data_IF_227702651312
#
_entry.id   IF_227702651312
#
_cell.length_a   1.000
_cell.length_b   1.000
_cell.length_c   1.000
_cell.angle_alpha   90.00
_cell.angle_beta   90.00
_cell.angle_gamma   90.00
#
_symmetry.space_group_name_H-M   'P 1'
#
loop_
_entity.id
_entity.type
_entity.pdbx_description
1 polymer ?
#
# COMPACT_ATOMS: atom_id res chain seq x y z
N UNK A 1 -24.58 -31.94 33.53
CA UNK A 1 -23.87 -30.45 34.37
C UNK A 1 -24.24 -29.55 32.92
N UNK A 2 -25.00 -28.40 32.74
CA UNK A 2 -25.12 -27.77 31.56
C UNK A 2 -24.48 -26.42 32.21
N UNK A 3 -23.56 -25.36 32.03
CA UNK A 3 -23.31 -24.15 32.32
C UNK A 3 -23.44 -23.32 31.45
N UNK A 4 -24.81 -22.50 31.65
CA UNK A 4 -24.88 -21.86 30.66
C UNK A 4 -24.42 -20.19 30.89
N UNK A 5 -24.08 -20.12 29.47
CA UNK A 5 -23.64 -18.86 29.44
C UNK A 5 -24.33 -17.51 29.09
N UNK A 6 -24.55 -16.59 29.19
CA UNK A 6 -25.37 -15.57 29.22
C UNK A 6 -24.59 -14.06 29.04
N UNK A 7 -24.93 -13.88 27.55
CA UNK A 7 -23.94 -12.85 26.87
C UNK A 7 -24.61 -11.60 27.37
N UNK A 8 -24.04 -9.87 27.79
CA UNK A 8 -25.15 -9.53 27.83
C UNK A 8 -23.69 -8.15 27.21
N UNK A 9 -24.39 -7.52 26.19
CA UNK A 9 -23.99 -6.14 25.41
C UNK A 9 -24.08 -4.79 26.42
N UNK A 10 -23.24 -4.23 27.12
CA UNK A 10 -23.11 -3.16 27.22
C UNK A 10 -22.48 -1.91 26.54
N UNK A 11 -22.91 -0.52 26.52
CA UNK A 11 -22.30 0.46 25.98
C UNK A 11 -21.95 1.37 26.26
N UNK A 12 -20.50 1.74 26.56
CA UNK A 12 -20.29 2.80 27.85
C UNK A 12 -19.57 4.09 25.97
N UNK A 13 -19.86 4.66 25.66
CA UNK A 13 -20.02 5.62 24.49
C UNK A 13 -19.35 6.65 25.22
N UNK A 14 -19.31 7.02 26.66
CA UNK A 14 -19.04 8.53 27.29
C UNK A 14 -17.73 8.07 27.98
N UNK A 15 -16.79 6.78 28.17
CA UNK A 15 -15.88 7.19 28.62
C UNK A 15 -14.99 6.84 27.93
N UNK A 16 -14.74 6.09 26.94
CA UNK A 16 -13.95 5.27 25.93
C UNK A 16 -13.58 6.03 25.35
N UNK A 17 -12.18 6.34 25.14
CA UNK A 17 -11.16 6.84 23.78
C UNK A 17 -11.05 5.88 22.79
N UNK A 18 -11.37 5.37 21.97
CA UNK A 18 -11.27 4.23 20.94
C UNK A 18 -9.77 4.86 20.03
N UNK A 19 -9.39 3.77 19.61
CA UNK A 19 -8.80 3.66 18.41
C UNK A 19 -9.36 3.72 17.34
N UNK A 20 -8.63 4.70 16.58
CA UNK A 20 -9.52 4.71 15.25
C UNK A 20 -8.59 3.53 14.33
N UNK A 21 -9.59 2.55 13.78
CA UNK A 21 -9.15 1.66 12.59
C UNK A 21 -8.02 2.10 11.69
N UNK A 22 -6.95 0.74 11.48
CA UNK A 22 -6.71 1.09 10.90
C UNK A 22 -7.11 0.38 9.37
N UNK A 23 -6.50 1.54 8.31
CA UNK A 23 -7.58 1.26 7.24
C UNK A 23 -6.25 1.09 6.00
N UNK A 24 -6.59 -0.13 5.35
CA UNK A 24 -5.41 -0.70 3.92
C UNK A 24 -6.33 -1.24 2.92
N UNK A 25 -5.69 -0.23 1.51
CA UNK A 25 -6.33 -0.08 0.30
C UNK A 25 -5.11 -0.04 -0.79
N UNK A 26 -5.64 -1.08 -1.76
CA UNK A 26 -5.47 -1.65 -2.93
C UNK A 26 -5.54 -0.54 -4.03
N UNK A 27 -4.86 -0.22 -4.77
CA UNK A 27 -4.99 0.78 -6.33
C UNK A 27 -5.52 -0.81 -7.36
N UNK A 28 -6.84 -0.02 -7.67
CA UNK A 28 -7.30 -1.17 -8.97
C UNK A 28 -5.70 -1.22 -10.01
N UNK A 29 -5.55 0.16 -10.40
CA UNK A 29 -4.41 0.56 -11.18
C UNK A 29 -3.15 0.44 -10.61
N UNK A 30 -1.96 -0.57 -10.46
CA UNK A 30 -1.02 -0.32 -9.42
C UNK A 30 0.40 0.02 -9.69
N UNK A 31 0.33 1.09 -11.51
CA UNK A 31 1.54 1.17 -11.75
C UNK A 31 1.11 2.44 -12.79
N UNK A 32 2.00 3.79 -12.96
CA UNK A 32 1.67 5.00 -13.35
C UNK A 32 2.13 4.75 -14.93
N UNK A 33 1.67 4.78 -16.08
CA UNK A 33 2.53 4.38 -17.06
C UNK A 33 3.52 5.43 -17.06
N UNK A 34 3.58 6.29 -16.91
CA UNK A 34 4.79 7.67 -17.19
C UNK A 34 5.80 7.38 -16.16
N UNK A 35 5.38 6.45 -14.90
CA UNK A 35 6.93 5.92 -14.30
C UNK A 35 7.27 4.99 -14.71
N UNK A 36 6.16 3.57 -15.09
CA UNK A 36 6.56 2.74 -16.17
C UNK A 36 7.57 2.97 -16.90
N UNK A 37 6.85 3.92 -18.12
CA UNK A 37 8.11 4.26 -18.98
C UNK A 37 9.57 4.84 -18.77
N UNK A 38 9.74 5.84 -18.29
CA UNK A 38 10.55 6.00 -17.32
C UNK A 38 11.80 4.91 -16.57
N UNK A 39 10.91 4.10 -15.88
CA UNK A 39 11.17 2.36 -15.12
C UNK A 39 12.36 2.40 -16.27
N UNK A 40 11.64 1.66 -17.91
CA UNK A 40 12.03 1.10 -18.91
C UNK A 40 13.16 1.69 -19.65
N UNK A 41 13.32 2.97 -19.79
CA UNK A 41 14.52 3.57 -20.10
C UNK A 41 15.32 3.51 -19.69
N UNK A 42 15.42 3.52 -18.26
CA UNK A 42 16.77 3.82 -16.82
C UNK A 42 16.75 2.11 -16.91
N UNK A 43 16.26 1.24 -16.77
CA UNK A 43 17.11 -0.52 -16.59
C UNK A 43 17.25 -1.11 -18.06
N UNK A 44 16.67 -0.81 -19.37
CA UNK A 44 17.40 -1.31 -21.04
C UNK A 44 17.47 -0.55 -21.45
N UNK A 45 17.40 0.78 -21.05
CA UNK A 45 17.54 1.68 -22.26
C UNK A 45 16.72 1.93 -23.74
N UNK A 46 15.69 1.41 -23.36
CA UNK A 46 14.26 1.06 -24.48
C UNK A 46 13.16 2.39 -24.57
N UNK A 47 13.01 2.88 -25.56
CA UNK A 47 12.30 3.89 -25.80
C UNK A 47 11.05 3.39 -26.04
N UNK A 48 9.94 4.52 -26.47
CA UNK A 48 8.22 3.94 -26.95
C UNK A 48 8.41 4.05 -28.33
N UNK A 49 9.51 4.00 -29.07
CA UNK A 49 9.51 3.43 -30.33
C UNK A 49 10.36 2.19 -30.81
N UNK A 50 10.84 1.62 -29.84
CA UNK A 50 11.81 0.43 -29.85
C UNK A 50 10.32 -0.77 -29.82
N UNK A 51 10.46 -1.65 -30.58
CA UNK A 51 9.70 -3.19 -30.91
C UNK A 51 9.35 -3.47 -29.30
N UNK A 52 11.02 -3.63 -28.72
CA UNK A 52 10.75 -4.59 -27.59
C UNK A 52 10.20 -3.82 -26.18
N UNK A 53 9.61 -2.32 -26.82
CA UNK A 53 8.98 -1.57 -25.60
C UNK A 53 7.90 -2.49 -25.19
N UNK A 54 7.00 -2.44 -25.96
CA UNK A 54 5.80 -3.40 -25.56
C UNK A 54 5.81 -4.35 -24.61
N UNK A 55 7.14 -5.47 -24.93
CA UNK A 55 7.49 -6.49 -23.87
C UNK A 55 7.91 -6.40 -22.82
N UNK A 56 8.86 -5.13 -22.21
CA UNK A 56 9.13 -4.73 -21.20
C UNK A 56 8.12 -4.19 -20.40
N UNK A 57 7.29 -3.17 -20.82
CA UNK A 57 5.58 -2.73 -20.58
C UNK A 57 5.01 -3.94 -20.19
N UNK A 58 4.63 -4.91 -20.78
CA UNK A 58 3.96 -6.09 -20.49
C UNK A 58 4.29 -6.61 -19.02
N UNK A 59 5.68 -6.58 -19.00
CA UNK A 59 6.18 -7.72 -17.88
C UNK A 59 6.65 -6.57 -16.78
N UNK A 60 6.48 -4.84 -16.56
CA UNK A 60 6.69 -3.82 -15.77
C UNK A 60 4.83 -4.19 -15.19
N UNK A 61 3.97 -4.23 -16.55
CA UNK A 61 2.29 -4.01 -16.05
C UNK A 61 2.08 -5.14 -15.02
N UNK A 62 2.85 -6.73 -15.33
CA UNK A 62 2.10 -7.92 -14.85
C UNK A 62 2.97 -8.38 -13.60
N UNK A 63 4.18 -7.55 -12.85
CA UNK A 63 5.15 -7.87 -12.24
C UNK A 63 4.33 -6.62 -10.50
N UNK A 64 3.84 -6.00 -11.63
CA UNK A 64 3.11 -4.50 -10.70
C UNK A 64 1.41 -4.90 -10.64
N UNK A 65 1.02 -5.84 -11.09
CA UNK A 65 -0.74 -6.22 -10.91
C UNK A 65 -0.72 -8.01 -10.17
N UNK A 66 0.50 -8.39 -10.11
CA UNK A 66 0.69 -9.88 -9.60
C UNK A 66 0.00 -9.58 -7.87
N UNK A 67 -0.76 -10.90 -7.92
CA UNK A 67 -1.70 -11.58 -6.55
C UNK A 67 -1.03 -12.63 -6.64
N UNK A 68 -1.26 -13.22 -5.13
CA UNK A 68 -0.99 -15.01 -5.31
C UNK A 68 -1.99 -15.50 -6.46
N UNK A 69 -3.03 -15.22 -6.62
CA UNK A 69 -3.58 -16.23 -7.51
C UNK A 69 -3.17 -16.06 -9.12
N UNK A 70 -2.37 -15.60 -9.83
CA UNK A 70 -1.82 -14.94 -10.92
C UNK A 70 -0.60 -15.09 -11.14
N UNK A 71 0.34 -15.61 -9.97
CA UNK A 71 1.51 -15.83 -10.05
C UNK A 71 2.35 -16.65 -11.24
N UNK A 72 1.34 -17.53 -11.74
CA UNK A 72 1.60 -18.00 -12.72
C UNK A 72 1.73 -17.31 -13.89
N UNK A 73 1.49 -16.00 -14.34
CA UNK A 73 1.60 -14.66 -15.60
C UNK A 73 2.85 -14.68 -15.82
N UNK A 74 3.93 -14.90 -14.23
CA UNK A 74 5.51 -14.32 -14.52
C UNK A 74 5.93 -15.39 -15.57
N UNK A 75 5.54 -16.78 -15.47
CA UNK A 75 5.98 -17.85 -16.75
C UNK A 75 6.26 -17.40 -18.12
N UNK A 76 5.87 -16.47 -18.68
CA UNK A 76 5.91 -16.23 -20.04
C UNK A 76 7.46 -15.36 -19.82
N UNK A 77 7.76 -15.29 -18.63
CA UNK A 77 9.12 -14.12 -18.97
C UNK A 77 10.56 -15.01 -18.18
N UNK A 78 10.02 -16.26 -18.36
CA UNK A 78 11.00 -17.43 -17.63
C UNK A 78 12.49 -17.21 -18.25
N UNK A 79 12.32 -16.98 -19.76
CA UNK A 79 13.45 -17.67 -20.03
C UNK A 79 14.13 -16.37 -20.28
N UNK A 80 13.85 -15.27 -19.94
CA UNK A 80 14.33 -13.48 -20.38
C UNK A 80 15.58 -13.31 -19.23
N UNK A 81 16.94 -13.64 -20.12
CA UNK A 81 18.34 -13.40 -19.49
C UNK A 81 18.13 -11.81 -18.41
N UNK A 82 17.65 -10.83 -19.63
CA UNK A 82 17.63 -9.68 -19.26
C UNK A 82 16.73 -9.14 -17.99
N UNK A 83 15.84 -10.36 -17.72
CA UNK A 83 14.73 -9.61 -16.55
C UNK A 83 15.95 -10.44 -15.24
N UNK A 84 16.61 -11.17 -15.67
CA UNK A 84 17.21 -12.31 -14.49
C UNK A 84 17.64 -11.29 -12.66
N UNK A 85 18.02 -9.90 -12.97
CA UNK A 85 18.81 -8.94 -12.36
C UNK A 85 17.99 -7.89 -12.12
N UNK A 86 16.50 -8.12 -11.85
CA UNK A 86 15.21 -7.08 -11.56
C UNK A 86 14.66 -7.31 -10.29
N UNK A 87 15.32 -6.37 -9.46
CA UNK A 87 14.56 -6.36 -8.14
C UNK A 87 12.91 -6.35 -8.36
N UNK A 88 12.14 -7.53 -8.66
CA UNK A 88 10.75 -6.74 -8.67
C UNK A 88 10.06 -5.88 -7.38
N UNK A 89 10.33 -6.27 -6.29
CA UNK A 89 9.92 -5.03 -5.03
C UNK A 89 10.25 -3.87 -5.35
N UNK A 90 11.65 -3.36 -5.85
CA UNK A 90 12.02 -2.01 -6.11
C UNK A 90 11.31 -1.40 -7.75
N UNK A 91 11.10 -2.32 -8.07
CA UNK A 91 10.21 -1.97 -9.69
C UNK A 91 8.80 -1.43 -9.22
N UNK A 92 8.26 -2.29 -8.62
CA UNK A 92 6.72 -1.95 -8.26
C UNK A 92 6.73 -1.07 -7.41
N UNK A 93 7.24 -0.24 -6.78
CA UNK A 93 7.75 0.64 -5.81
C UNK A 93 7.82 1.94 -6.90
N UNK A 94 8.70 2.15 -7.59
CA UNK A 94 9.60 2.69 -8.65
C UNK A 94 8.12 2.95 -9.39
N UNK A 95 7.54 2.22 -9.59
CA UNK A 95 6.25 2.56 -10.72
C UNK A 95 5.03 2.64 -10.36
N UNK A 96 4.48 2.63 -8.86
CA UNK A 96 3.57 2.51 -8.59
C UNK A 96 2.89 3.88 -8.02
N UNK A 97 1.47 4.06 -8.69
CA UNK A 97 1.14 5.25 -8.47
C UNK A 97 1.22 6.56 -7.16
N UNK A 98 1.21 7.64 -7.62
CA UNK A 98 1.56 8.46 -6.01
C UNK A 98 -0.17 8.23 -5.77
N UNK A 99 -0.46 8.44 -4.88
CA UNK A 99 -1.53 8.68 -4.33
C UNK A 99 -2.27 10.32 -4.28
N UNK A 100 -2.96 10.37 -5.20
CA UNK A 100 -3.46 11.77 -5.27
C UNK A 100 -4.70 12.01 -4.24
N UNK A 101 -5.02 13.19 -3.18
CA UNK A 101 -6.12 13.46 -2.25
C UNK A 101 -5.55 13.17 -1.23
N UNK A 102 -6.28 13.80 -0.76
CA UNK A 102 -5.94 14.35 0.83
C UNK A 102 -7.03 13.13 2.16
N UNK A 103 -5.99 12.37 3.08
CA UNK A 103 -6.95 11.92 3.95
C UNK A 103 -7.05 13.14 5.25
N UNK A 104 -8.22 13.48 5.21
CA UNK A 104 -8.98 14.60 6.23
C UNK A 104 -9.75 13.57 7.38
N UNK A 105 -8.70 13.78 8.52
CA UNK A 105 -8.74 12.85 10.12
C UNK A 105 -9.61 14.06 11.00
N UNK A 106 -10.44 13.45 11.78
CA UNK A 106 -10.55 14.72 13.08
C UNK A 106 -9.36 15.08 13.59
N UNK A 107 -8.48 14.88 13.53
CA UNK A 107 -7.13 15.34 13.98
C UNK A 107 -6.28 16.08 12.96
N UNK A 108 -7.40 17.76 12.64
CA UNK A 108 -6.38 18.43 11.66
C UNK A 108 -4.80 18.76 11.29
N UNK A 109 -3.99 19.31 12.49
CA UNK A 109 -2.81 18.64 12.73
C UNK A 109 -2.25 17.66 12.10
N UNK A 110 -2.58 16.69 11.97
CA UNK A 110 -1.44 15.41 11.64
C UNK A 110 -1.48 15.38 9.86
N UNK A 111 -0.65 15.48 9.10
CA UNK A 111 -0.34 14.97 7.68
C UNK A 111 -0.86 13.32 7.87
N UNK A 112 -1.60 12.59 6.71
CA UNK A 112 -1.98 11.08 6.40
C UNK A 112 -0.68 10.28 6.24
N UNK A 113 0.17 9.96 6.88
CA UNK A 113 1.21 8.86 6.32
C UNK A 113 1.16 7.97 5.99
N UNK A 114 0.61 7.37 4.83
CA UNK A 114 0.16 6.26 3.74
C UNK A 114 1.64 5.11 4.03
N UNK A 115 1.29 4.13 4.57
CA UNK A 115 2.66 3.27 4.10
C UNK A 115 2.18 2.44 2.94
N UNK A 116 3.23 2.48 1.90
CA UNK A 116 3.39 1.07 1.08
C UNK A 116 4.15 -0.02 1.65
N UNK A 117 2.74 -1.19 1.77
CA UNK A 117 3.19 -2.56 2.60
C UNK A 117 3.10 -3.50 1.27
N UNK A 118 3.34 -4.83 1.60
CA UNK A 118 3.37 -5.14 0.69
C UNK A 118 2.39 -7.31 1.08
N UNK A 119 1.24 -7.39 0.09
CA UNK A 119 0.05 -8.13 0.70
C UNK A 119 0.18 -9.27 -0.41
N UNK A 120 -0.99 -9.97 0.08
CA UNK A 120 -1.03 -11.22 -1.34
C UNK A 120 -1.78 -10.95 -2.27
N UNK A 121 -2.23 -9.31 -2.32
CA UNK A 121 -2.84 -8.83 -3.52
C UNK A 121 -1.45 -7.73 -4.16
N UNK A 122 -0.80 -8.04 -3.60
CA UNK A 122 0.58 -6.66 -4.01
C UNK A 122 0.84 -5.95 -3.48
N UNK A 123 1.67 -4.64 -3.81
CA UNK A 123 1.13 -3.52 -2.87
C UNK A 123 0.44 -2.89 -2.88
N UNK A 124 -0.03 -2.43 -2.09
CA UNK A 124 -0.98 -1.40 -1.13
C UNK A 124 -0.57 -0.48 -0.15
N UNK A 125 -1.62 0.42 0.46
CA UNK A 125 -1.33 1.46 0.79
C UNK A 125 -2.25 1.30 2.30
N UNK A 126 -1.27 1.70 3.53
CA UNK A 126 -2.46 1.98 5.04
C UNK A 126 -1.57 2.68 5.28
N UNK A 127 -3.12 2.66 6.64
CA UNK A 127 -2.93 3.68 7.40
C UNK A 127 -3.66 3.96 8.64
N UNK A 128 -2.71 4.15 9.82
CA UNK A 128 -2.63 4.07 11.09
C UNK A 128 -2.77 2.72 11.77
N UNK A 129 -1.68 1.91 11.33
CA UNK A 129 -1.47 0.54 11.48
C UNK A 129 -0.42 0.33 12.60
N UNK A 130 0.24 -0.07 13.33
CA UNK A 130 1.26 -0.65 14.24
C UNK A 130 2.51 -1.44 13.41
N UNK A 131 1.03 -2.47 12.02
CA UNK A 131 1.61 -3.43 11.99
C UNK A 131 2.50 -3.44 10.29
N UNK A 132 2.07 -1.92 9.91
CA UNK A 132 2.31 -1.84 8.98
C UNK A 132 4.04 -1.99 8.71
N UNK A 133 4.58 -1.07 9.92
CA UNK A 133 6.35 -1.70 9.93
C UNK A 133 6.94 -2.76 9.77
N UNK A 134 6.04 -4.07 9.89
CA UNK A 134 6.29 -5.57 9.59
C UNK A 134 6.72 -5.66 8.21
N UNK A 135 5.34 -5.34 7.42
CA UNK A 135 5.22 -5.35 5.79
C UNK A 135 5.50 -3.83 5.09
N UNK A 136 6.30 -2.99 5.91
CA UNK A 136 6.36 -1.65 5.00
C UNK A 136 7.50 -2.67 3.99
N UNK A 137 7.38 -1.86 2.71
CA UNK A 137 8.47 -2.14 2.08
C UNK A 137 9.70 -1.00 2.33
N UNK A 138 10.44 -1.76 2.59
CA UNK A 138 11.76 -0.56 3.33
C UNK A 138 12.22 0.38 2.29
N UNK A 139 12.36 1.53 2.02
CA UNK A 139 13.07 2.48 1.10
C UNK A 139 14.51 2.47 1.91
N UNK A 140 15.71 1.73 1.39
CA UNK A 140 16.83 1.63 1.96
C UNK A 140 17.73 3.27 2.60
N UNK A 141 16.69 3.95 3.73
CA UNK A 141 17.19 4.60 4.36
C UNK A 141 17.50 4.87 5.71
N UNK A 142 18.62 4.99 6.39
CA UNK A 142 19.07 4.96 7.58
C UNK A 142 17.89 5.26 8.39
N UNK A 143 17.26 4.17 9.61
CA UNK A 143 16.66 4.39 10.65
C UNK A 143 17.14 5.06 11.82
N UNK A 144 16.67 6.23 11.86
CA UNK A 144 17.45 7.35 12.51
C UNK A 144 16.09 7.89 12.64
N UNK A 145 15.01 7.62 13.07
CA UNK A 145 13.75 8.44 13.77
C UNK A 145 13.16 7.79 13.86
N UNK A 146 12.60 6.48 14.37
CA UNK A 146 11.71 6.30 15.04
C UNK A 146 10.95 6.92 15.86
N UNK A 147 9.95 7.91 14.93
CA UNK A 147 8.56 8.20 15.60
C UNK A 147 7.90 7.66 16.18
N UNK A 148 7.39 8.03 17.42
CA UNK A 148 6.31 7.30 17.96
C UNK A 148 5.16 6.86 16.95
N UNK A 149 5.43 5.54 16.46
CA UNK A 149 3.90 5.62 15.58
C UNK A 149 2.60 5.92 16.11
N UNK A 150 2.07 6.97 16.70
CA UNK A 150 1.13 6.76 17.81
C UNK A 150 -0.06 7.10 17.19
N UNK A 151 -1.12 5.44 17.29
CA UNK A 151 -2.15 5.72 16.94
C UNK A 151 -3.19 6.31 16.98
N UNK A 152 -3.77 6.66 15.82
CA UNK A 152 -4.69 8.28 16.57
C UNK A 152 -6.19 7.28 17.11
N UNK A 153 -6.86 8.15 18.37
CA UNK A 153 -7.14 8.22 19.19
C UNK A 153 -8.50 8.97 19.10
N UNK A 154 -9.56 8.97 19.32
CA UNK A 154 -11.11 9.44 19.19
C UNK A 154 -12.35 9.07 20.27
N UNK A 155 -12.55 10.52 20.56
CA UNK A 155 -13.99 10.15 21.66
C UNK A 155 -15.30 10.16 20.63
N UNK A 156 -16.43 9.14 20.87
CA UNK A 156 -17.23 9.17 20.10
C UNK A 156 -18.31 10.30 20.51
N UNK A 157 -18.55 10.94 21.91
CA UNK A 157 -19.59 11.76 22.35
C UNK A 157 -19.51 13.01 21.15
N UNK A 158 -18.39 13.41 20.84
CA UNK A 158 -17.88 14.73 20.24
C UNK A 158 -18.61 14.85 18.83
N UNK A 159 -19.05 13.68 18.03
CA UNK A 159 -19.10 13.45 16.44
C UNK A 159 -17.83 13.93 15.66
N UNK A 160 -16.40 13.93 16.56
CA UNK A 160 -15.29 13.95 15.91
C UNK A 160 -14.52 12.84 15.88
N UNK A 161 -15.23 11.58 15.37
CA UNK A 161 -14.39 10.56 14.97
C UNK A 161 -15.05 10.31 13.66
N UNK A 162 -13.84 10.59 12.39
CA UNK A 162 -14.36 10.50 11.54
C UNK A 162 -12.79 10.33 10.63
N UNK A 163 -12.57 9.75 9.50
CA UNK A 163 -11.85 10.04 8.49
C UNK A 163 -12.42 9.93 7.35
N UNK A 164 -11.76 11.26 6.29
CA UNK A 164 -12.47 11.03 5.09
C UNK A 164 -11.70 10.72 4.13
N UNK A 165 -11.45 10.33 3.06
CA UNK A 165 -10.60 10.72 2.07
C UNK A 165 -11.14 11.57 1.06
N UNK A 166 -10.50 12.58 0.64
CA UNK A 166 -11.27 13.69 -0.66
C UNK A 166 -10.05 12.99 -1.84
N UNK A 167 -10.65 12.20 -2.72
CA UNK A 167 -9.96 12.66 -4.20
C UNK A 167 -9.83 13.38 -4.82
N UNK A 168 -8.67 14.41 -5.63
CA UNK A 168 -8.74 15.03 -6.30
C UNK A 168 -9.62 14.72 -7.67
#
# INVERSE_FOLDING_TARGET
>A
MANPTVVTIQKDFRNWMNHLPAVTGCLNEKFSKRKAENYIKRQWNVNRSDEKFSYYLDFVKTVSSITYYNLVDLKRFEDDKTLENVDMVKLVTEVHPDLSGTLVTFERKREPNWTLILTELGVCITFNSKFAKLLEIRKGVNDSQTEDNYILKCHYLNRLCYARYDSD
#
